data_IF_161327318734
#
_entry.id   IF_161327318734
#
_cell.length_a   1.000
_cell.length_b   1.000
_cell.length_c   1.000
_cell.angle_alpha   90.00
_cell.angle_beta   90.00
_cell.angle_gamma   90.00
#
_symmetry.space_group_name_H-M   'P 1'
#
loop_
_entity.id
_entity.type
_entity.pdbx_description
1 polymer ?
#
# COMPACT_ATOMS: atom_id res chain seq x y z
N UNK A 1 12.79 -8.23 -7.91
CA UNK A 1 13.49 -8.59 -9.31
C UNK A 1 14.86 -9.15 -9.34
N UNK A 2 15.14 -10.53 -9.79
CA UNK A 2 16.92 -10.72 -9.63
C UNK A 2 17.83 -9.66 -9.72
N UNK A 3 18.98 -9.41 -8.66
CA UNK A 3 20.03 -8.21 -9.23
C UNK A 3 20.86 -8.74 -10.44
N UNK A 4 20.98 -7.52 -11.26
CA UNK A 4 22.17 -7.80 -12.46
C UNK A 4 23.58 -7.88 -11.24
N UNK A 5 23.92 -9.17 -11.02
CA UNK A 5 25.13 -9.17 -10.01
C UNK A 5 26.63 -8.58 -11.14
N UNK A 6 27.11 -6.91 -10.62
CA UNK A 6 28.40 -6.90 -11.38
C UNK A 6 28.63 -5.43 -10.46
N UNK A 7 30.09 -4.95 -10.66
CA UNK A 7 30.42 -3.99 -9.82
C UNK A 7 30.18 -2.69 -11.06
N UNK A 8 29.21 -1.97 -10.38
CA UNK A 8 28.77 -0.87 -11.03
C UNK A 8 29.80 0.29 -10.85
N UNK A 9 30.53 0.80 -11.82
CA UNK A 9 31.07 2.54 -11.61
C UNK A 9 30.79 3.50 -11.91
N UNK A 10 29.36 3.64 -12.61
CA UNK A 10 28.65 5.27 -12.76
C UNK A 10 27.80 5.05 -11.30
N UNK A 11 27.32 5.99 -11.26
CA UNK A 11 26.12 6.75 -10.94
C UNK A 11 24.72 5.79 -10.79
N UNK A 12 24.17 5.22 -9.78
CA UNK A 12 23.58 4.24 -9.72
C UNK A 12 22.11 5.13 -8.35
N UNK A 13 21.00 5.38 -9.18
CA UNK A 13 19.85 5.81 -8.19
C UNK A 13 19.30 5.34 -7.99
N UNK A 14 18.93 5.16 -6.43
CA UNK A 14 17.70 4.23 -5.89
C UNK A 14 16.73 5.46 -5.54
N UNK A 15 15.97 4.44 -5.91
CA UNK A 15 14.19 5.20 -5.70
C UNK A 15 13.37 4.04 -4.79
N UNK A 16 12.61 4.71 -3.60
CA UNK A 16 11.92 3.95 -3.08
C UNK A 16 10.33 4.55 -2.80
N UNK A 17 9.37 3.66 -2.75
CA UNK A 17 8.09 4.60 -2.75
C UNK A 17 7.76 4.57 -0.99
N UNK A 18 7.29 6.10 -0.57
CA UNK A 18 7.24 6.03 0.62
C UNK A 18 5.74 5.59 0.89
N UNK A 19 6.11 4.26 1.70
CA UNK A 19 5.21 3.55 2.50
C UNK A 19 3.47 3.16 1.44
N UNK A 20 4.34 1.98 0.70
CA UNK A 20 3.87 2.04 -0.72
C UNK A 20 2.25 0.81 -0.67
N UNK A 21 2.65 -0.12 0.70
CA UNK A 21 1.37 -0.44 0.70
C UNK A 21 -0.18 0.16 1.58
N UNK A 22 0.58 0.98 2.41
CA UNK A 22 -0.50 1.95 2.90
C UNK A 22 -1.17 3.24 1.77
N UNK A 23 -0.09 3.23 0.97
CA UNK A 23 -0.31 4.57 -0.05
C UNK A 23 -1.44 3.81 -0.75
N UNK A 24 -0.88 2.51 -1.46
CA UNK A 24 -2.31 1.87 -2.46
C UNK A 24 -3.29 1.60 -1.78
N UNK A 25 -3.41 1.41 -0.75
CA UNK A 25 -4.75 0.89 0.85
C UNK A 25 -5.21 2.24 0.40
N UNK A 26 -4.80 3.59 0.72
CA UNK A 26 -5.90 4.44 0.55
C UNK A 26 -6.24 5.10 -0.57
N UNK A 27 -5.14 4.64 -2.05
CA UNK A 27 -5.69 5.40 -3.30
C UNK A 27 -6.23 4.59 -3.77
N UNK A 28 -6.55 3.05 -3.75
CA UNK A 28 -7.90 2.29 -4.30
C UNK A 28 -8.48 1.88 -3.60
N UNK A 29 -8.82 1.98 -2.32
CA UNK A 29 -9.52 2.10 -1.39
C UNK A 29 -10.21 1.08 -1.02
N UNK A 30 -9.25 0.64 -0.45
CA UNK A 30 -9.03 -1.01 -0.16
C UNK A 30 -9.17 -1.41 1.40
N UNK A 31 -10.80 -1.92 1.49
CA UNK A 31 -10.93 -2.44 3.01
C UNK A 31 -12.04 -3.49 3.03
N UNK A 32 -11.92 -4.06 4.31
CA UNK A 32 -13.26 -5.02 4.29
C UNK A 32 -14.66 -3.54 3.96
N UNK A 33 -14.91 -3.20 4.44
CA UNK A 33 -15.60 -1.90 4.53
C UNK A 33 -16.53 -1.58 3.27
N UNK A 34 -14.81 -1.74 2.36
CA UNK A 34 -15.65 -1.17 0.82
C UNK A 34 -15.13 -2.42 -0.45
N UNK A 35 -14.77 -3.43 0.27
CA UNK A 35 -15.18 -4.83 -0.37
C UNK A 35 -16.18 -5.11 -1.20
N UNK A 36 -16.86 -5.48 -2.36
CA UNK A 36 -17.79 -6.34 -2.70
C UNK A 36 -17.80 -7.44 -3.31
N UNK A 37 -16.68 -8.14 -2.73
CA UNK A 37 -16.45 -9.73 -3.10
C UNK A 37 -15.92 -10.14 -4.28
N UNK A 38 -15.53 -11.31 -5.04
CA UNK A 38 -14.51 -11.52 -5.71
C UNK A 38 -15.47 -12.13 -6.82
N UNK A 39 -14.75 -11.79 -8.87
CA UNK A 39 -15.78 -11.92 -9.53
C UNK A 39 -15.81 -13.57 -9.63
N UNK A 40 -15.15 -14.22 -9.29
CA UNK A 40 -15.44 -15.62 -9.27
C UNK A 40 -15.50 -16.81 -8.48
N UNK A 41 -15.10 -16.01 -7.12
CA UNK A 41 -15.04 -16.90 -5.94
C UNK A 41 -16.47 -16.34 -5.18
N UNK A 42 -17.06 -17.28 -4.35
CA UNK A 42 -17.94 -17.12 -2.80
C UNK A 42 -17.32 -16.37 -1.60
N UNK A 43 -16.16 -16.51 -1.71
CA UNK A 43 -14.91 -16.71 -0.45
C UNK A 43 -14.78 -15.26 -0.21
N UNK A 44 -14.59 -14.14 0.71
CA UNK A 44 -13.90 -13.64 1.14
C UNK A 44 -13.52 -13.51 2.80
N UNK A 45 -12.14 -13.89 2.75
CA UNK A 45 -11.82 -13.96 4.13
C UNK A 45 -12.10 -15.27 4.20
N UNK A 46 -12.40 -15.64 5.77
CA UNK A 46 -13.33 -16.65 6.64
C UNK A 46 -14.73 -17.24 6.08
N UNK A 47 -15.50 -15.99 5.23
CA UNK A 47 -16.92 -16.46 4.94
C UNK A 47 -17.49 -17.05 3.68
N UNK A 48 -17.80 -17.41 3.50
CA UNK A 48 -18.81 -17.02 2.31
C UNK A 48 -19.68 -15.76 2.41
N UNK A 49 -19.31 -14.96 0.98
CA UNK A 49 -20.08 -13.72 0.91
C UNK A 49 -20.31 -13.59 -1.01
N UNK A 50 -21.61 -13.18 -1.01
CA UNK A 50 -21.57 -12.59 -2.29
C UNK A 50 -22.66 -11.19 -2.14
N UNK A 51 -22.45 -10.56 -3.38
CA UNK A 51 -22.89 -8.80 -2.64
C UNK A 51 -24.72 -9.27 -2.43
N UNK A 52 -25.22 -8.36 -2.48
CA UNK A 52 -26.60 -8.35 -2.45
C UNK A 52 -27.32 -8.32 -3.53
N UNK A 53 -28.40 -8.83 -4.20
CA UNK A 53 -28.92 -8.62 -5.59
C UNK A 53 -29.08 -7.16 -6.10
N UNK A 54 -28.58 -6.63 -6.97
CA UNK A 54 -29.01 -5.31 -7.49
C UNK A 54 -28.16 -3.98 -7.36
N UNK A 55 -26.85 -4.36 -6.19
CA UNK A 55 -25.74 -3.31 -5.47
C UNK A 55 -24.97 -3.33 -6.71
N UNK A 56 -24.64 -4.51 -7.22
CA UNK A 56 -23.42 -4.53 -8.50
C UNK A 56 -23.95 -3.52 -9.76
N UNK A 57 -24.95 -3.38 -10.13
CA UNK A 57 -25.88 -3.14 -11.10
C UNK A 57 -25.89 -1.53 -10.35
N UNK A 58 -26.27 -1.27 -9.25
CA UNK A 58 -26.04 0.29 -8.75
C UNK A 58 -25.05 1.30 -8.43
N UNK A 59 -24.27 0.40 -8.43
CA UNK A 59 -22.80 0.78 -7.93
C UNK A 59 -21.50 0.38 -9.15
N UNK A 60 -22.18 0.21 -10.79
CA UNK A 60 -21.42 0.06 -11.75
C UNK A 60 -20.48 0.92 -11.89
N UNK A 61 -20.60 2.76 -11.93
CA UNK A 61 -19.89 3.47 -12.53
C UNK A 61 -18.57 3.75 -11.35
N UNK A 62 -18.72 3.14 -10.09
CA UNK A 62 -18.06 3.66 -8.61
C UNK A 62 -17.35 2.14 -8.61
N UNK A 63 -17.36 1.43 -9.51
CA UNK A 63 -16.46 -0.27 -8.98
C UNK A 63 -15.08 0.40 -9.60
N UNK A 64 -14.45 -0.66 -9.29
CA UNK A 64 -12.80 -1.14 -9.64
C UNK A 64 -12.80 -2.11 -9.03
N UNK A 65 -11.78 -2.79 -10.14
CA UNK A 65 -11.49 -4.40 -9.66
C UNK A 65 -10.43 -4.13 -9.49
N UNK A 66 -9.49 -4.73 -8.71
CA UNK A 66 -7.70 -4.78 -8.22
C UNK A 66 -7.46 -6.24 -9.15
N UNK A 67 -5.87 -6.47 -9.48
CA UNK A 67 -5.40 -7.32 -10.19
C UNK A 67 -5.71 -8.61 -10.11
N UNK A 68 -6.28 -8.83 -8.47
CA UNK A 68 -7.11 -10.62 -8.43
C UNK A 68 -7.88 -10.68 -8.70
N UNK A 69 -9.13 -9.81 -8.98
CA UNK A 69 -10.13 -10.22 -8.92
C UNK A 69 -11.52 -9.60 -8.50
N UNK A 70 -11.17 -9.07 -7.19
CA UNK A 70 -11.57 -8.48 -5.85
C UNK A 70 -11.98 -7.27 -5.99
N UNK A 71 -13.20 -6.62 -6.11
CA UNK A 71 -14.45 -5.45 -6.66
C UNK A 71 -14.49 -5.14 -5.63
N UNK A 72 -13.75 -3.40 -5.71
CA UNK A 72 -14.24 -2.38 -4.08
C UNK A 72 -15.01 -1.45 -4.89
N UNK A 73 -15.52 -0.44 -3.91
CA UNK A 73 -16.42 0.57 -4.51
C UNK A 73 -14.82 1.81 -4.10
N UNK A 74 -15.60 3.02 -4.97
CA UNK A 74 -14.63 3.91 -4.61
C UNK A 74 -14.57 4.73 -3.52
N UNK A 75 -14.08 6.21 -3.12
CA UNK A 75 -14.03 7.18 -2.19
C UNK A 75 -15.39 7.55 -2.18
N UNK A 76 -16.31 7.84 -3.51
CA UNK A 76 -17.46 8.83 -3.22
C UNK A 76 -18.96 7.75 -3.16
N UNK A 77 -18.48 6.39 -2.90
CA UNK A 77 -19.77 6.03 -2.87
C UNK A 77 -19.44 5.59 -1.15
N UNK A 78 -18.22 4.82 -0.97
CA UNK A 78 -17.82 4.72 0.70
C UNK A 78 -16.38 5.25 0.72
N UNK A 79 -16.23 6.02 1.87
CA UNK A 79 -14.15 6.27 2.32
C UNK A 79 -14.21 5.09 3.12
N UNK A 80 -13.06 4.26 2.95
CA UNK A 80 -12.83 3.30 4.01
C UNK A 80 -12.40 3.51 5.33
N UNK A 81 -12.52 2.58 6.35
CA UNK A 81 -12.05 2.70 7.30
C UNK A 81 -10.61 2.82 7.33
N UNK A 82 -9.82 1.73 6.65
CA UNK A 82 -8.56 1.61 7.07
C UNK A 82 -7.55 2.96 5.84
N UNK A 83 -8.57 3.33 5.21
CA UNK A 83 -7.67 4.85 4.10
C UNK A 83 -7.55 5.99 5.52
N UNK A 84 -9.41 5.66 6.10
CA UNK A 84 -9.11 7.33 7.21
C UNK A 84 -8.06 7.12 8.20
N UNK A 85 -7.88 5.86 8.67
CA UNK A 85 -6.98 5.32 9.64
C UNK A 85 -5.22 5.21 9.39
N UNK A 86 -5.27 4.92 8.24
CA UNK A 86 -3.56 5.47 7.37
C UNK A 86 -3.41 6.55 6.96
N UNK A 87 -4.44 7.30 6.45
CA UNK A 87 -4.25 8.50 6.32
C UNK A 87 -3.89 9.40 7.74
N UNK A 88 -4.26 9.70 8.90
CA UNK A 88 -4.02 9.83 10.29
C UNK A 88 -2.65 9.47 10.62
N UNK A 89 -2.07 8.70 10.12
CA UNK A 89 -1.21 7.82 10.93
C UNK A 89 -0.07 8.60 9.89
N UNK A 90 -0.18 8.64 8.69
CA UNK A 90 1.18 9.10 7.60
C UNK A 90 0.98 10.69 7.85
N UNK A 91 0.40 11.40 8.51
CA UNK A 91 0.24 12.61 8.30
C UNK A 91 0.53 13.06 9.44
N UNK A 92 0.22 12.26 10.56
CA UNK A 92 1.13 12.39 11.80
C UNK A 92 2.62 12.27 12.11
N UNK A 93 2.91 10.78 11.15
CA UNK A 93 4.50 10.54 11.01
C UNK A 93 5.12 11.81 10.27
N UNK A 94 4.27 12.37 9.18
CA UNK A 94 5.12 13.68 8.18
C UNK A 94 5.63 14.80 9.27
N UNK A 95 4.40 15.27 9.94
CA UNK A 95 4.23 16.06 11.27
C UNK A 95 5.98 15.86 12.20
N UNK A 96 5.62 14.78 12.29
CA UNK A 96 7.11 13.82 13.51
C UNK A 96 7.90 14.27 12.91
N UNK A 97 8.81 14.08 11.65
CA UNK A 97 9.58 13.85 10.65
C UNK A 97 9.70 15.89 10.38
N UNK A 98 8.84 16.59 10.07
CA UNK A 98 9.40 17.86 10.15
C UNK A 98 9.62 18.27 11.51
N UNK A 99 8.80 18.36 12.13
CA UNK A 99 9.73 18.47 13.87
C UNK A 99 11.24 18.12 13.93
N UNK A 100 11.35 17.07 13.74
CA UNK A 100 12.99 16.21 13.66
C UNK A 100 13.64 17.11 12.88
N UNK A 101 13.14 17.53 11.75
CA UNK A 101 13.98 18.47 10.97
C UNK A 101 14.04 20.64 11.53
N UNK A 102 13.52 20.42 12.61
CA UNK A 102 13.12 21.96 12.40
C UNK A 102 13.30 22.08 13.88
N UNK A 103 13.56 21.47 15.12
CA UNK A 103 13.56 21.31 16.64
C UNK A 103 14.45 20.84 17.31
N UNK A 104 15.48 19.73 16.80
CA UNK A 104 16.49 19.37 17.07
C UNK A 104 18.11 19.62 17.43
N UNK A 105 18.36 20.69 17.09
CA UNK A 105 20.09 21.01 17.09
C UNK A 105 20.20 21.26 18.61
N UNK A 106 21.08 20.89 18.73
CA UNK A 106 21.79 20.59 20.20
C UNK A 106 20.94 19.66 20.88
N UNK A 107 19.98 19.02 20.84
CA UNK A 107 19.06 18.55 21.46
C UNK A 107 18.96 17.09 21.14
N UNK A 108 20.00 16.00 21.12
CA UNK A 108 20.18 14.41 20.74
C UNK A 108 19.04 13.50 21.45
N UNK A 109 18.87 14.19 22.62
CA UNK A 109 17.73 13.33 23.45
C UNK A 109 16.19 13.00 23.07
N UNK A 110 16.48 14.48 22.27
CA UNK A 110 14.90 14.95 21.49
C UNK A 110 14.59 14.35 19.71
N UNK A 111 15.91 14.30 19.08
CA UNK A 111 16.01 13.35 17.97
C UNK A 111 15.55 11.91 18.23
N UNK A 112 16.14 11.42 19.58
CA UNK A 112 16.37 10.04 19.51
C UNK A 112 14.49 9.49 19.85
N UNK A 113 13.75 10.92 21.20
CA UNK A 113 12.65 10.39 21.35
C UNK A 113 11.04 10.90 19.68
N UNK A 114 11.75 11.65 18.67
CA UNK A 114 10.89 11.68 17.71
C UNK A 114 11.30 10.38 16.57
N UNK A 115 12.75 10.20 16.87
CA UNK A 115 12.81 8.81 15.67
C UNK A 115 12.23 7.65 16.41
N UNK A 116 12.45 7.53 17.53
CA UNK A 116 11.44 6.45 18.09
C UNK A 116 9.98 6.53 17.98
N UNK A 117 9.00 7.92 17.73
CA UNK A 117 7.84 7.90 17.48
C UNK A 117 7.20 7.75 16.01
N UNK A 118 8.73 8.40 15.36
CA UNK A 118 8.51 8.28 13.95
C UNK A 118 8.38 6.58 13.31
N UNK A 119 9.11 5.89 13.74
CA UNK A 119 9.30 4.14 13.93
C UNK A 119 8.24 3.44 14.60
N UNK A 120 7.86 4.22 15.55
CA UNK A 120 6.80 3.42 15.85
C UNK A 120 5.50 3.61 15.00
N UNK A 121 5.22 5.03 14.50
CA UNK A 121 3.94 5.27 13.86
C UNK A 121 4.38 4.43 12.05
N UNK A 122 5.45 3.93 11.95
CA UNK A 122 5.45 3.31 10.78
C UNK A 122 5.17 1.55 10.92
N UNK A 123 5.71 1.50 12.17
CA UNK A 123 5.26 0.02 12.54
C UNK A 123 3.74 -0.08 12.78
N UNK A 124 2.83 0.87 13.35
CA UNK A 124 1.24 0.41 13.51
C UNK A 124 0.91 0.61 12.01
N UNK A 125 1.28 1.49 11.05
CA UNK A 125 0.67 1.32 9.39
C UNK A 125 0.72 0.02 8.99
N UNK A 126 2.07 -0.70 9.10
CA UNK A 126 2.69 -2.20 8.46
C UNK A 126 1.87 -3.18 9.06
N UNK A 127 1.55 -3.00 10.44
CA UNK A 127 0.55 -3.69 11.23
C UNK A 127 -0.94 -3.66 10.27
N UNK A 128 -1.54 -2.96 10.16
CA UNK A 128 -2.80 -2.89 9.43
C UNK A 128 -2.66 -3.60 8.59
N UNK A 129 -1.40 -3.93 7.47
CA UNK A 129 -1.42 -4.63 6.08
C UNK A 129 -1.33 -6.61 6.94
N UNK A 130 -0.68 -6.11 7.85
CA UNK A 130 -0.07 -7.76 8.55
C UNK A 130 -1.73 -8.26 9.59
N UNK A 131 -2.30 -7.35 9.36
CA UNK A 131 -3.57 -8.06 10.31
C UNK A 131 -4.12 -8.46 9.13
N UNK A 132 -4.73 -7.85 7.87
CA UNK A 132 -5.53 -8.93 6.77
C UNK A 132 -4.51 -10.18 6.42
N UNK A 133 -3.20 -10.41 6.31
CA UNK A 133 -2.28 -11.48 6.35
C UNK A 133 -2.50 -12.48 7.26
N UNK A 134 -2.80 -12.06 8.32
CA UNK A 134 -2.76 -13.05 9.93
C UNK A 134 -3.80 -14.55 9.59
N UNK A 135 -2.80 -15.28 8.42
CA UNK A 135 -3.89 -16.68 8.51
C UNK A 135 -3.39 -17.37 9.79
N UNK A 136 -2.32 -16.94 10.80
CA UNK A 136 -2.18 -17.94 11.70
C UNK A 136 -2.76 -17.09 13.19
N UNK A 137 -3.72 -17.29 14.00
CA UNK A 137 -4.16 -16.72 15.03
C UNK A 137 -4.56 -15.02 14.75
N UNK A 138 -5.07 -14.63 13.49
CA UNK A 138 -5.45 -13.89 13.28
C UNK A 138 -7.11 -13.87 13.79
N UNK A 139 -7.79 -12.95 13.99
CA UNK A 139 -8.78 -12.34 14.48
C UNK A 139 -10.38 -12.36 13.48
N UNK A 140 -9.70 -11.70 12.15
CA UNK A 140 -10.47 -11.32 11.18
C UNK A 140 -9.65 -11.12 9.85
N UNK A 141 -8.61 -12.49 9.21
CA UNK A 141 -7.98 -12.57 8.42
C UNK A 141 -8.88 -12.30 6.63
N UNK A 142 -8.14 -11.84 6.08
CA UNK A 142 -9.09 -11.70 4.54
C UNK A 142 -7.89 -11.72 3.35
N UNK A 143 -7.59 -12.88 3.05
CA UNK A 143 -6.23 -12.96 2.49
C UNK A 143 -6.35 -12.47 1.00
N UNK A 144 -7.79 -12.85 0.45
CA UNK A 144 -8.28 -11.72 -1.01
C UNK A 144 -7.79 -10.14 -1.13
N UNK A 145 -7.91 -10.03 0.43
CA UNK A 145 -7.66 -8.22 0.56
C UNK A 145 -5.98 -7.92 0.39
N UNK A 146 -5.49 -8.67 1.34
CA UNK A 146 -4.04 -8.44 1.57
C UNK A 146 -3.21 -9.01 -0.31
N UNK A 147 -4.19 -9.60 -0.88
CA UNK A 147 -3.38 -10.44 -1.80
C UNK A 147 -3.64 -8.88 -3.04
N UNK A 148 -4.63 -8.61 -3.06
CA UNK A 148 -5.18 -7.52 -3.78
C UNK A 148 -4.05 -6.04 -3.54
N UNK A 149 -3.33 -5.86 -2.29
CA UNK A 149 -2.70 -5.09 -1.98
C UNK A 149 -1.21 -5.49 -2.87
N UNK A 150 -0.66 -6.70 -2.67
CA UNK A 150 0.34 -7.45 -3.16
C UNK A 150 0.72 -6.64 -4.45
N UNK A 151 -0.77 -7.53 -5.03
CA UNK A 151 -0.85 -7.79 -6.59
C UNK A 151 -0.71 -6.39 -7.35
N UNK A 152 -1.78 -5.41 -6.42
CA UNK A 152 -1.57 -3.98 -7.30
C UNK A 152 0.06 -3.17 -6.98
N UNK A 153 0.92 -3.70 -5.43
CA UNK A 153 2.06 -2.87 -5.94
C UNK A 153 2.96 -3.13 -6.43
N UNK A 154 2.61 -4.85 -7.15
CA UNK A 154 3.70 -5.47 -8.17
C UNK A 154 3.54 -4.62 -9.29
N UNK A 155 2.10 -4.42 -9.94
CA UNK A 155 1.87 -4.08 -10.80
C UNK A 155 2.13 -2.58 -11.16
N UNK A 156 2.24 -1.49 -9.91
CA UNK A 156 2.58 -0.41 -9.59
C UNK A 156 4.10 -0.60 -10.16
N UNK A 157 4.65 -1.54 -9.41
CA UNK A 157 6.12 -1.58 -9.75
C UNK A 157 6.52 -1.57 -11.21
N UNK A 158 6.05 -2.68 -11.84
CA UNK A 158 6.48 -3.09 -12.94
C UNK A 158 5.91 -1.80 -13.76
N UNK A 159 4.72 -1.29 -13.67
CA UNK A 159 4.61 0.52 -14.59
C UNK A 159 5.77 1.18 -14.26
N UNK A 160 6.26 1.55 -12.99
CA UNK A 160 7.07 2.47 -12.85
C UNK A 160 8.78 2.19 -13.67
N UNK A 161 9.12 0.58 -13.32
CA UNK A 161 10.03 0.24 -14.00
C UNK A 161 9.22 0.88 -15.90
N UNK A 162 8.27 -0.02 -16.27
CA UNK A 162 8.48 0.47 -17.93
C UNK A 162 8.55 2.09 -17.96
N UNK A 163 7.95 3.02 -17.32
CA UNK A 163 7.96 4.08 -17.25
C UNK A 163 9.04 4.56 -17.55
N UNK A 164 10.34 4.69 -16.65
CA UNK A 164 11.33 4.97 -16.81
C UNK A 164 12.28 4.33 -18.22
N UNK A 165 11.85 3.20 -18.18
CA UNK A 165 12.95 2.36 -19.72
C UNK A 165 12.24 3.07 -20.37
N UNK A 166 11.01 3.50 -20.86
CA UNK A 166 10.58 4.15 -22.36
C UNK A 166 10.62 5.53 -22.46
N UNK A 167 11.31 5.84 -21.06
CA UNK A 167 11.43 7.36 -21.48
C UNK A 167 12.68 8.00 -22.25
N UNK A 168 12.97 8.19 -23.50
CA UNK A 168 14.12 8.16 -24.57
C UNK A 168 14.91 9.45 -24.47
N UNK A 169 14.17 10.39 -23.08
CA UNK A 169 15.22 11.50 -22.48
C UNK A 169 16.28 10.69 -21.70
N UNK A 170 15.69 9.49 -21.10
CA UNK A 170 17.06 8.78 -20.23
C UNK A 170 17.51 7.44 -20.43
N UNK A 171 18.68 7.14 -21.33
CA UNK A 171 19.01 6.11 -21.40
C UNK A 171 18.99 5.11 -19.96
N UNK A 172 18.08 4.84 -18.98
CA UNK A 172 18.35 4.24 -17.98
C UNK A 172 18.19 2.90 -18.02
N UNK A 173 18.64 2.08 -17.21
CA UNK A 173 18.28 0.56 -17.42
C UNK A 173 18.14 0.05 -15.83
N UNK A 174 16.97 -0.79 -15.33
CA UNK A 174 16.71 -1.01 -14.45
C UNK A 174 17.46 -2.36 -13.97
N UNK A 175 18.53 -1.84 -12.63
CA UNK A 175 19.68 -3.10 -12.46
C UNK A 175 19.23 -4.14 -11.34
N UNK A 176 17.84 -3.77 -10.18
CA UNK A 176 17.64 -4.09 -9.46
C UNK A 176 16.14 -3.86 -8.97
N UNK A 177 15.51 -4.31 -7.59
CA UNK A 177 14.07 -3.85 -7.20
C UNK A 177 13.80 -5.09 -6.41
N UNK A 178 13.55 -4.50 -4.92
CA UNK A 178 13.48 -5.08 -3.50
C UNK A 178 12.07 -4.52 -2.81
N UNK A 179 10.67 -5.36 -3.53
CA UNK A 179 9.09 -4.86 -3.62
C UNK A 179 9.02 -3.51 -3.41
N UNK A 180 9.57 -2.51 -2.98
CA UNK A 180 9.18 -1.13 -3.28
C UNK A 180 9.99 -0.47 -4.11
#
# INVERSE_FOLDING_TARGET
MEPRANFYKDPTLVLDFRSLYPSLMIAQNICYSTCLGHLWRRELGVISYSPPVGVLASLEDRLHVAPNGVMFVDETARKSVFAQMLHELLETRAMVKQSMKLGTDGKPGLLRLFSAREQGLKFIANVMFGYMTASYSGRMPCVELADAIVMSGRETLDKAIRTIEKDGRWPARIVYGDTD
#
